data_IF_021040596552
#
_entry.id   IF_021040596552
#
_cell.length_a   1.000
_cell.length_b   1.000
_cell.length_c   1.000
_cell.angle_alpha   90.00
_cell.angle_beta   90.00
_cell.angle_gamma   90.00
#
_symmetry.space_group_name_H-M   'P 1'
#
loop_
_entity.id
_entity.type
_entity.pdbx_description
1 polymer ?
#
# COMPACT_ATOMS: atom_id res chain seq x y z
N UNK A 1 -21.84 -6.88 -7.72
CA UNK A 1 -21.45 -5.48 -6.73
C UNK A 1 -20.70 -4.90 -8.00
N UNK A 2 -20.18 -3.28 -7.59
CA UNK A 2 -19.01 -3.00 -8.07
C UNK A 2 -18.31 -1.98 -7.03
N UNK A 3 -16.97 -1.43 -7.31
CA UNK A 3 -16.17 -0.73 -6.10
C UNK A 3 -17.15 0.29 -6.06
N UNK A 4 -16.73 1.03 -4.63
CA UNK A 4 -17.20 2.48 -4.22
C UNK A 4 -16.01 3.27 -4.61
N UNK A 5 -16.40 4.11 -6.12
CA UNK A 5 -15.37 5.35 -6.16
C UNK A 5 -16.38 6.22 -5.74
N UNK A 6 -15.52 7.15 -4.65
CA UNK A 6 -16.26 8.30 -4.56
C UNK A 6 -15.43 9.88 -4.74
N UNK A 7 -16.22 10.68 -5.31
CA UNK A 7 -15.66 11.95 -4.87
C UNK A 7 -15.59 12.82 -3.51
N UNK A 8 -14.79 13.41 -3.37
CA UNK A 8 -14.71 14.57 -1.96
C UNK A 8 -13.80 15.58 -2.91
N UNK A 9 -14.44 16.95 -2.53
CA UNK A 9 -13.84 17.92 -2.69
C UNK A 9 -13.49 18.53 -3.99
N UNK A 10 -14.61 18.24 -5.03
CA UNK A 10 -14.02 18.14 -6.22
C UNK A 10 -12.46 17.09 -7.07
N UNK A 11 -12.24 16.33 -5.94
CA UNK A 11 -11.09 15.32 -5.79
C UNK A 11 -11.57 13.77 -6.27
N UNK A 12 -11.42 13.36 -7.55
CA UNK A 12 -12.05 12.43 -7.83
C UNK A 12 -10.88 11.00 -7.74
N UNK A 13 -10.95 9.84 -7.69
CA UNK A 13 -9.37 8.77 -7.83
C UNK A 13 -9.50 8.83 -8.95
N UNK A 14 -8.23 8.91 -9.33
CA UNK A 14 -7.41 8.24 -10.83
C UNK A 14 -6.72 7.15 -11.13
N UNK A 15 -7.01 6.07 -11.17
CA UNK A 15 -6.59 5.30 -12.13
C UNK A 15 -5.64 4.90 -13.05
N UNK A 16 -4.34 4.51 -13.37
CA UNK A 16 -3.14 4.06 -14.61
C UNK A 16 -4.09 2.72 -15.11
N UNK A 17 -3.49 2.68 -16.80
CA UNK A 17 -4.19 1.43 -17.16
C UNK A 17 -4.45 0.14 -16.58
N UNK A 18 -4.94 -0.97 -16.97
CA UNK A 18 -4.96 -2.20 -16.71
C UNK A 18 -5.20 -2.42 -15.08
N UNK A 19 -5.96 -1.35 -13.95
CA UNK A 19 -5.73 -1.67 -12.73
C UNK A 19 -6.94 -2.89 -12.33
N UNK A 20 -7.40 -3.02 -11.58
CA UNK A 20 -8.09 -4.06 -11.11
C UNK A 20 -8.95 -3.51 -9.45
N UNK A 21 -9.96 -3.34 -9.85
CA UNK A 21 -10.92 -2.96 -8.59
C UNK A 21 -12.03 -4.10 -8.12
N UNK A 22 -11.75 -4.93 -7.10
CA UNK A 22 -12.98 -6.01 -6.52
C UNK A 22 -14.31 -5.00 -6.60
N UNK A 23 -15.35 -5.90 -6.12
CA UNK A 23 -16.68 -5.12 -6.86
C UNK A 23 -17.21 -4.41 -5.18
N UNK A 24 -15.65 -4.64 -4.22
CA UNK A 24 -16.30 -3.66 -2.76
C UNK A 24 -14.98 -3.19 -2.17
N UNK A 25 -14.19 -2.86 -3.43
CA UNK A 25 -13.43 -2.30 -2.94
C UNK A 25 -13.51 -0.94 -2.52
N UNK A 26 -13.41 -0.22 -1.76
CA UNK A 26 -13.70 1.53 -1.22
C UNK A 26 -12.30 2.35 -1.54
N UNK A 27 -12.67 3.38 -2.63
CA UNK A 27 -11.73 4.50 -3.21
C UNK A 27 -12.33 5.42 -3.06
N UNK A 28 -11.58 6.53 -2.15
CA UNK A 28 -12.25 7.88 -1.96
C UNK A 28 -11.16 9.15 -2.09
N UNK A 29 -11.82 10.40 -2.89
CA UNK A 29 -11.17 11.51 -2.59
C UNK A 29 -9.44 11.34 -3.57
N UNK A 30 -8.73 12.23 -3.21
CA UNK A 30 -7.29 12.90 -3.79
C UNK A 30 -6.72 11.54 -4.06
N UNK A 31 -7.02 10.35 -4.38
CA UNK A 31 -6.17 9.12 -4.71
C UNK A 31 -5.91 9.17 -5.80
N UNK A 32 -4.40 8.68 -6.40
CA UNK A 32 -3.93 8.10 -7.65
C UNK A 32 -3.31 7.38 -8.15
N UNK A 33 -3.04 6.48 -8.41
CA UNK A 33 -2.12 5.10 -8.80
C UNK A 33 -1.61 4.92 -10.26
N UNK A 34 -1.04 3.97 -10.44
CA UNK A 34 0.05 4.11 -11.77
C UNK A 34 -0.73 2.67 -12.66
N UNK A 35 -0.17 2.28 -13.22
CA UNK A 35 -0.79 1.17 -14.41
C UNK A 35 -0.76 0.41 -12.98
N UNK A 36 -1.26 -1.20 -13.69
CA UNK A 36 -1.76 -2.48 -13.13
C UNK A 36 -1.82 -2.55 -11.80
N UNK A 37 -2.55 -1.50 -10.78
CA UNK A 37 -2.45 -1.67 -10.13
C UNK A 37 -3.75 -2.94 -9.35
N UNK A 38 -4.09 -3.44 -7.80
CA UNK A 38 -5.11 -4.19 -8.06
C UNK A 38 -5.75 -3.75 -6.01
N UNK A 39 -7.04 -3.46 -6.24
CA UNK A 39 -7.64 -3.26 -4.73
C UNK A 39 -8.24 -4.43 -4.72
N UNK A 40 -8.07 -4.98 -3.40
CA UNK A 40 -8.85 -6.52 -3.15
C UNK A 40 -9.86 -6.86 -2.34
N UNK A 41 -10.31 -7.53 -2.15
CA UNK A 41 -11.70 -7.41 -1.52
C UNK A 41 -12.02 -6.61 0.25
N UNK A 42 -12.94 -5.28 -0.02
CA UNK A 42 -13.15 -4.86 1.66
C UNK A 42 -11.59 -3.93 1.77
N UNK A 43 -10.89 -3.55 0.82
CA UNK A 43 -9.78 -2.94 1.14
C UNK A 43 -10.14 -1.43 0.81
N UNK A 44 -9.53 -0.65 1.41
CA UNK A 44 -10.17 0.92 1.83
C UNK A 44 -9.12 1.74 1.90
N UNK A 45 -9.47 2.94 0.43
CA UNK A 45 -8.05 3.33 0.30
C UNK A 45 -8.56 5.20 -0.22
N UNK A 46 -8.46 5.91 1.43
CA UNK A 46 -9.46 7.17 1.24
C UNK A 46 -8.81 8.41 1.43
N UNK A 47 -8.13 9.04 0.20
CA UNK A 47 -7.69 10.53 0.30
C UNK A 47 -8.62 11.61 0.81
N UNK A 48 -9.49 11.41 1.38
CA UNK A 48 -10.39 12.51 1.84
C UNK A 48 -9.72 14.01 2.52
N UNK A 49 -8.79 13.42 3.52
CA UNK A 49 -8.25 14.70 3.90
C UNK A 49 -6.94 15.11 3.45
N UNK A 50 -6.03 14.26 3.24
CA UNK A 50 -4.60 14.67 2.34
C UNK A 50 -4.89 13.69 0.70
N UNK A 51 -4.11 14.09 0.29
CA UNK A 51 -3.62 12.79 -1.16
C UNK A 51 -2.84 11.57 -0.66
N UNK A 52 -3.42 10.89 -1.53
CA UNK A 52 -2.66 9.29 -1.55
C UNK A 52 -1.96 8.97 -2.90
N UNK A 53 -0.91 8.88 -3.15
CA UNK A 53 -0.27 8.54 -4.49
C UNK A 53 0.52 6.99 -4.50
N UNK A 54 0.51 6.45 -5.48
CA UNK A 54 0.92 5.39 -5.68
C UNK A 54 1.43 4.75 -6.86
N UNK A 55 2.39 4.08 -7.26
CA UNK A 55 3.08 3.92 -8.64
C UNK A 55 2.54 2.89 -9.19
N UNK A 56 3.24 2.13 -9.61
CA UNK A 56 2.85 1.00 -10.74
C UNK A 56 2.83 -0.36 -10.11
N UNK A 57 1.87 -1.23 -10.64
CA UNK A 57 2.04 -3.40 -9.79
C UNK A 57 1.84 -2.90 -8.30
N UNK A 58 1.06 -2.15 -7.55
CA UNK A 58 0.58 -2.04 -5.92
C UNK A 58 -0.11 -2.46 -5.78
N UNK A 59 -0.16 -3.77 -5.34
CA UNK A 59 -1.23 -4.57 -4.85
C UNK A 59 -1.94 -4.02 -3.07
N UNK A 60 -3.68 -4.08 -3.32
CA UNK A 60 -4.01 -3.76 -1.61
C UNK A 60 -4.76 -4.67 -1.90
N UNK A 61 -4.25 -5.77 -0.21
CA UNK A 61 -4.61 -6.93 -0.67
C UNK A 61 -5.98 -6.77 0.17
N UNK A 62 -6.67 -7.81 0.95
CA UNK A 62 -7.89 -7.83 1.20
C UNK A 62 -8.36 -7.15 3.09
N UNK A 63 -9.20 -6.15 2.79
CA UNK A 63 -9.53 -5.69 4.05
C UNK A 63 -8.04 -4.76 4.37
N UNK A 64 -7.15 -4.41 3.83
CA UNK A 64 -6.35 -3.40 4.18
C UNK A 64 -6.72 -1.70 3.83
N UNK A 65 -6.13 -0.95 4.77
CA UNK A 65 -6.37 0.37 4.66
C UNK A 65 -5.69 1.19 4.44
N UNK A 66 -5.66 2.24 4.03
CA UNK A 66 -4.94 3.38 3.25
C UNK A 66 -4.97 4.93 3.49
N UNK A 67 -4.90 5.32 4.00
CA UNK A 67 -5.27 6.66 5.05
C UNK A 67 -4.61 7.70 4.82
N UNK A 68 -4.82 8.84 5.37
CA UNK A 68 -3.85 10.38 5.78
C UNK A 68 -3.85 10.76 7.10
N UNK A 69 -3.26 11.45 7.19
CA UNK A 69 -3.46 12.70 8.63
C UNK A 69 -3.96 14.06 7.64
N UNK A 70 -5.05 14.54 8.57
CA UNK A 70 -5.40 16.25 7.61
C UNK A 70 -4.59 16.91 7.50
N UNK A 71 -4.23 17.38 6.53
CA UNK A 71 -3.06 18.27 5.92
C UNK A 71 -1.84 18.73 6.81
N UNK A 72 -1.49 17.28 7.20
CA UNK A 72 0.06 17.11 7.88
C UNK A 72 1.01 16.00 7.56
N UNK A 73 -0.11 14.86 6.83
CA UNK A 73 0.99 13.63 6.80
C UNK A 73 0.14 12.64 5.57
N UNK A 74 0.82 13.30 4.17
CA UNK A 74 -0.35 12.55 2.74
C UNK A 74 0.78 10.91 2.74
N UNK A 75 0.10 10.27 1.96
CA UNK A 75 0.47 8.59 2.00
C UNK A 75 1.37 8.57 0.54
N UNK A 76 2.62 8.05 0.13
CA UNK A 76 2.78 8.01 -0.80
C UNK A 76 3.51 6.88 -1.12
N UNK A 77 3.10 6.06 -1.99
CA UNK A 77 3.43 4.49 -2.07
C UNK A 77 4.39 4.42 -3.63
N UNK A 78 5.24 3.64 -3.50
CA UNK A 78 6.08 3.61 -5.02
C UNK A 78 5.77 2.55 -5.64
N UNK A 79 6.53 2.03 -6.51
CA UNK A 79 6.06 1.10 -7.86
C UNK A 79 6.33 -0.45 -7.00
N UNK A 80 5.41 -1.66 -7.40
CA UNK A 80 5.89 -3.15 -7.14
C UNK A 80 5.88 -3.79 -5.74
N UNK A 81 4.71 -2.51 -5.03
CA UNK A 81 4.54 -2.81 -3.13
C UNK A 81 3.55 -3.62 -3.01
N UNK A 82 3.80 -4.34 -2.25
CA UNK A 82 2.76 -5.31 -1.64
C UNK A 82 2.33 -4.69 -0.38
N UNK A 83 0.93 -4.58 -0.06
CA UNK A 83 0.04 -3.80 0.84
C UNK A 83 -0.63 -5.55 1.34
N UNK A 84 -0.04 -6.60 2.18
CA UNK A 84 -0.56 -7.18 2.77
C UNK A 84 -2.56 -7.37 3.79
N UNK A 85 -3.20 -8.16 3.49
CA UNK A 85 -4.34 -8.32 4.09
C UNK A 85 -3.92 -7.86 5.70
N UNK A 86 -5.76 -7.27 5.77
CA UNK A 86 -5.86 -6.10 6.81
C UNK A 86 -4.20 -5.46 7.15
N UNK A 87 -3.27 -5.11 6.40
CA UNK A 87 -2.69 -3.91 6.61
C UNK A 87 -3.08 -2.70 7.14
N UNK A 88 -2.46 -1.84 8.03
CA UNK A 88 -2.78 -0.46 7.40
C UNK A 88 -1.44 0.63 7.03
N UNK A 89 -1.72 1.58 6.34
CA UNK A 89 -0.63 2.35 5.54
C UNK A 89 -1.09 3.78 5.73
N UNK A 90 -0.63 4.56 6.96
CA UNK A 90 -1.00 5.72 7.26
C UNK A 90 -0.16 7.27 7.46
N UNK A 91 -0.08 8.12 6.55
CA UNK A 91 0.22 9.29 6.95
C UNK A 91 2.35 9.02 6.40
N UNK A 92 2.42 8.04 5.24
CA UNK A 92 3.92 8.11 5.54
C UNK A 92 4.34 7.34 4.11
N UNK A 93 5.85 7.12 3.88
CA UNK A 93 6.49 7.39 2.45
C UNK A 93 6.95 5.95 2.64
N UNK A 94 6.22 5.10 1.71
CA UNK A 94 6.57 3.64 1.12
C UNK A 94 7.20 3.86 -0.14
N UNK A 95 8.69 3.76 -0.41
CA UNK A 95 9.61 2.99 -1.45
C UNK A 95 8.73 2.08 -2.56
N UNK A 96 9.94 1.77 -3.63
CA UNK A 96 9.79 0.82 -4.09
C UNK A 96 10.01 -0.55 -3.53
N UNK A 97 9.14 -1.44 -4.10
CA UNK A 97 9.45 -2.90 -4.03
C UNK A 97 9.12 -3.32 -2.21
N UNK A 98 8.40 -2.72 -1.80
CA UNK A 98 8.58 -3.53 -0.36
C UNK A 98 7.02 -4.17 0.20
N UNK A 99 7.66 -4.97 0.90
CA UNK A 99 6.46 -5.79 1.82
C UNK A 99 5.85 -5.12 2.80
N UNK A 100 4.51 -4.73 3.07
CA UNK A 100 4.34 -4.53 4.32
C UNK A 100 2.97 -5.47 4.80
N UNK A 101 3.19 -6.38 5.47
CA UNK A 101 3.51 -7.40 6.33
C UNK A 101 1.17 -7.67 6.46
N UNK A 102 1.22 -8.92 5.93
CA UNK A 102 -0.60 -8.95 6.95
C UNK A 102 -0.60 -8.59 8.28
N UNK A 103 -1.60 -7.43 8.68
CA UNK A 103 -2.00 -6.99 9.75
C UNK A 103 -0.68 -6.12 10.31
N UNK A 104 0.40 -5.60 9.62
CA UNK A 104 1.06 -4.92 10.20
C UNK A 104 0.72 -3.35 10.06
N UNK A 105 0.86 -2.41 10.89
CA UNK A 105 0.40 -1.07 11.05
C UNK A 105 1.89 -0.14 10.81
N UNK A 106 1.97 1.21 9.63
CA UNK A 106 2.81 1.68 9.36
C UNK A 106 2.33 3.32 9.91
N UNK A 107 2.89 3.74 10.69
CA UNK A 107 1.85 4.91 11.15
C UNK A 107 2.74 6.08 10.36
N UNK A 108 2.22 7.29 10.69
CA UNK A 108 2.65 8.51 9.91
C UNK A 108 4.31 8.78 9.79
N UNK A 109 4.32 9.79 8.96
CA UNK A 109 6.44 10.39 8.79
C UNK A 109 6.97 8.87 9.05
N UNK A 110 6.52 7.76 8.67
CA UNK A 110 7.15 7.02 8.52
C UNK A 110 8.10 6.82 7.17
N UNK A 111 8.76 6.41 6.84
CA UNK A 111 9.75 6.15 5.58
C UNK A 111 10.23 4.39 5.45
N UNK A 112 10.01 4.13 4.12
CA UNK A 112 10.24 2.86 4.56
C UNK A 112 10.98 2.69 3.06
N UNK A 113 12.33 2.17 3.09
CA UNK A 113 12.59 2.13 2.01
C UNK A 113 13.03 1.21 1.35
N UNK A 114 12.97 1.36 0.02
CA UNK A 114 13.30 -0.05 -1.13
C UNK A 114 13.62 -1.34 -0.47
N UNK A 115 12.96 -2.18 -1.36
CA UNK A 115 13.67 -3.33 -1.08
C UNK A 115 13.40 -4.44 0.63
N UNK A 116 12.79 -3.40 1.09
CA UNK A 116 12.54 -3.54 3.00
C UNK A 116 11.39 -4.35 2.73
N UNK A 117 11.28 -4.88 4.03
CA UNK A 117 10.10 -5.87 4.64
C UNK A 117 9.99 -5.41 6.12
N UNK A 118 8.54 -5.15 6.15
CA UNK A 118 7.50 -4.73 7.39
C UNK A 118 7.01 -6.13 7.49
N UNK A 119 6.98 -7.40 8.70
CA UNK A 119 6.80 -7.80 8.98
C UNK A 119 5.17 -8.70 8.86
N UNK A 120 4.55 -9.63 9.25
CA UNK A 120 3.34 -9.94 9.35
C UNK A 120 2.96 -8.81 11.05
N UNK A 121 1.98 -8.09 11.20
CA UNK A 121 1.43 -8.13 12.72
C UNK A 121 2.51 -7.07 13.25
N UNK A 122 3.53 -6.51 12.68
CA UNK A 122 4.44 -5.27 13.09
C UNK A 122 3.82 -3.90 13.24
N UNK A 123 4.35 -3.35 14.41
CA UNK A 123 3.73 -1.76 14.67
C UNK A 123 4.86 -1.16 14.49
N UNK A 124 4.76 0.03 13.54
CA UNK A 124 6.44 1.17 12.64
C UNK A 124 5.80 2.17 13.57
N UNK A 125 6.25 2.40 14.41
CA UNK A 125 5.99 3.69 15.52
C UNK A 125 6.30 5.23 14.29
N UNK A 126 5.37 5.97 14.31
CA UNK A 126 5.36 7.48 14.10
C UNK A 126 6.85 7.57 13.47
N UNK A 127 7.44 8.52 12.78
CA UNK A 127 8.51 8.88 12.47
C UNK A 127 9.64 7.62 11.90
N UNK A 128 9.65 5.89 12.12
CA UNK A 128 10.25 5.67 11.91
C UNK A 128 11.01 5.45 10.16
N UNK A 129 12.16 5.32 10.78
CA UNK A 129 13.11 5.37 8.95
C UNK A 129 13.90 3.42 8.92
N UNK A 130 12.72 3.09 8.16
CA UNK A 130 13.58 1.15 7.84
C UNK A 130 14.37 1.43 6.24
N UNK A 131 15.73 1.97 6.73
CA UNK A 131 16.50 1.41 5.30
C UNK A 131 16.23 0.26 4.55
N UNK A 132 16.96 0.61 3.37
CA UNK A 132 16.62 -0.21 2.04
C UNK A 132 17.56 -1.89 2.72
N UNK A 133 16.83 -2.46 2.14
CA UNK A 133 17.00 -4.58 2.43
C UNK A 133 16.84 -4.78 4.22
N UNK A 134 16.14 -3.58 4.63
CA UNK A 134 16.13 -4.30 6.98
C UNK A 134 14.56 -5.25 6.43
N UNK A 135 14.55 -5.79 7.82
CA UNK A 135 13.23 -6.22 7.53
C UNK A 135 12.84 -5.99 9.41
N UNK A 136 11.93 -4.91 9.47
CA UNK A 136 10.78 -4.76 10.92
C UNK A 136 10.20 -5.75 11.04
N UNK A 137 10.32 -6.13 12.49
CA UNK A 137 9.29 -7.14 13.06
C UNK A 137 9.14 -6.75 14.87
N UNK A 138 7.87 -7.26 15.10
CA UNK A 138 7.32 -7.21 16.56
C UNK A 138 6.77 -5.48 17.05
N UNK A 139 6.10 -5.37 18.28
CA UNK A 139 5.03 -4.34 18.57
C UNK A 139 5.75 -3.64 19.91
N UNK A 140 6.60 -2.25 19.87
CA UNK A 140 6.81 -1.78 18.85
C UNK A 140 7.99 -2.51 17.57
N UNK A 141 7.59 -2.08 16.62
CA UNK A 141 8.42 -2.99 15.26
C UNK A 141 10.50 -2.40 15.36
N UNK A 142 11.19 -3.48 15.37
CA UNK A 142 12.45 -3.35 15.60
C UNK A 142 13.06 -4.28 14.59
N UNK A 143 14.04 -3.53 13.83
CA UNK A 143 15.29 -4.25 12.90
C UNK A 143 15.51 -5.40 13.40
N UNK A 144 15.23 -6.53 12.51
CA UNK A 144 15.63 -7.98 13.09
C UNK A 144 16.35 -8.84 11.97
N UNK A 145 16.43 -8.13 10.77
CA UNK A 145 17.22 -8.25 9.48
C UNK A 145 17.70 -7.47 8.51
N UNK A 146 18.77 -8.06 8.11
CA UNK A 146 18.84 -7.25 6.68
C UNK A 146 19.27 -8.47 5.57
N UNK A 147 19.09 -8.14 4.46
CA UNK A 147 19.13 -8.62 3.15
C UNK A 147 19.19 -8.12 1.70
N UNK A 148 19.09 -8.97 0.50
CA UNK A 148 18.86 -8.48 -0.80
C UNK A 148 17.73 -9.42 -1.29
N UNK A 149 16.30 -8.85 -1.19
CA UNK A 149 14.98 -9.14 -1.21
C UNK A 149 14.48 -8.90 -2.31
N UNK A 150 15.01 -7.76 -3.28
CA UNK A 150 14.71 -7.26 -4.64
C UNK A 150 13.86 -8.52 -5.15
N UNK A 151 14.53 -9.08 -5.88
CA UNK A 151 13.80 -10.38 -6.74
C UNK A 151 12.77 -10.90 -5.46
N UNK A 152 12.57 -11.37 -4.75
CA UNK A 152 11.72 -11.95 -4.29
C UNK A 152 10.49 -10.67 -3.92
N UNK A 153 10.72 -9.57 -3.82
CA UNK A 153 9.47 -8.65 -3.53
C UNK A 153 9.28 -8.56 -4.99
N UNK A 154 9.77 -8.62 -6.03
CA UNK A 154 9.20 -8.30 -7.53
C UNK A 154 8.15 -9.45 -7.45
N UNK A 155 9.06 -10.40 -7.50
CA UNK A 155 8.02 -11.50 -7.96
C UNK A 155 6.63 -11.75 -7.21
N UNK A 156 6.64 -11.36 -5.98
CA UNK A 156 5.52 -11.19 -5.37
C UNK A 156 4.80 -9.93 -6.05
N UNK A 157 5.05 -9.05 -6.24
CA UNK A 157 4.18 -7.66 -6.93
C UNK A 157 3.62 -8.22 -8.58
N UNK A 158 4.60 -9.06 -8.94
CA UNK A 158 4.20 -9.50 -10.14
C UNK A 158 3.18 -11.00 -10.10
N UNK A 159 2.95 -11.41 -9.04
CA UNK A 159 1.93 -12.86 -8.59
C UNK A 159 0.90 -12.05 -8.71
N UNK A 160 0.33 -10.89 -8.14
CA UNK A 160 -0.41 -9.64 -7.75
C UNK A 160 -1.10 -9.47 -9.59
N UNK A 161 -0.29 -9.18 -10.03
CA UNK A 161 -0.34 -8.69 -11.42
C UNK A 161 -1.31 -9.44 -12.49
N UNK A 162 -0.67 -11.14 -12.31
CA UNK A 162 -1.21 -12.10 -12.64
C UNK A 162 -2.16 -12.96 -11.90
N UNK A 163 -2.60 -12.74 -11.02
CA UNK A 163 -3.92 -13.26 -10.34
C UNK A 163 -4.86 -11.99 -10.07
N UNK A 164 -4.87 -11.09 -10.67
CA UNK A 164 -5.88 -10.06 -11.00
C UNK A 164 -6.62 -10.15 -12.09
N UNK A 165 -5.82 -11.15 -13.32
CA UNK A 165 -5.93 -11.59 -14.89
C UNK A 165 -7.43 -12.48 -14.57
N UNK A 166 -7.51 -12.97 -13.69
CA UNK A 166 -8.24 -13.97 -12.99
C UNK A 166 -9.72 -13.50 -13.09
N UNK A 167 -9.88 -12.40 -12.57
CA UNK A 167 -11.01 -11.72 -12.04
C UNK A 167 -11.36 -10.43 -13.48
N UNK A 168 -11.11 -10.60 -14.24
CA UNK A 168 -11.51 -9.60 -15.55
C UNK A 168 -11.38 -10.78 -16.64
N UNK A 169 -13.29 -10.44 -16.66
CA UNK A 169 -13.88 -11.17 -17.53
C UNK A 169 -13.40 -10.39 -19.30
#
# INVERSE_FOLDING_TARGET
>A
MKPLIKEINGKNPQFGKDCYLSENATIIGDVICGERCSFWFNSVTRGDVHFIKMGNEVNVQDGAIIHCTYKKSPTTIGNQVTIGHNAIVHGCTIKDRVLIGMGAIVLDNCIVESDSIIAAGAVVTMGTHVKSGEIYAGVPAKKVKEGEFKKQLLELANKYVEYSKWYKD
#
